data_IF_553186317766
#
_entry.id   IF_553186317766
#
_cell.length_a   1.000
_cell.length_b   1.000
_cell.length_c   1.000
_cell.angle_alpha   90.00
_cell.angle_beta   90.00
_cell.angle_gamma   90.00
#
_symmetry.space_group_name_H-M   'P 1'
#
loop_
_entity.id
_entity.type
_entity.pdbx_description
1 polymer ?
#
# COMPACT_ATOMS: atom_id res chain seq x y z
N UNK A 1 -8.83 7.96 -24.92
CA UNK A 1 -8.63 8.95 -23.93
C UNK A 1 -8.34 8.38 -22.40
N UNK A 2 -7.63 7.92 -21.15
CA UNK A 2 -7.59 7.33 -20.44
C UNK A 2 -8.74 8.42 -19.33
N UNK A 3 -9.57 7.86 -18.50
CA UNK A 3 -10.48 8.52 -17.45
C UNK A 3 -9.56 9.25 -16.80
N UNK A 4 -9.58 10.93 -16.10
CA UNK A 4 -9.20 11.82 -15.47
C UNK A 4 -8.70 11.25 -14.17
N UNK A 5 -9.57 10.84 -13.50
CA UNK A 5 -9.45 10.34 -12.21
C UNK A 5 -8.35 8.69 -12.41
N UNK A 6 -8.26 7.72 -13.51
CA UNK A 6 -7.33 7.05 -13.72
C UNK A 6 -5.96 7.61 -13.82
N UNK A 7 -6.37 8.38 -14.74
CA UNK A 7 -4.63 9.27 -14.90
C UNK A 7 -3.88 9.62 -13.55
N UNK A 8 -5.15 10.24 -12.73
CA UNK A 8 -4.59 10.85 -11.04
C UNK A 8 -3.85 9.55 -10.74
N UNK A 9 -4.75 8.61 -10.44
CA UNK A 9 -3.94 7.47 -9.82
C UNK A 9 -2.90 6.90 -10.22
N UNK A 10 -2.68 6.46 -11.32
CA UNK A 10 -1.47 6.11 -12.11
C UNK A 10 0.16 7.13 -11.80
N UNK A 11 -0.59 8.64 -11.43
CA UNK A 11 0.38 9.30 -11.36
C UNK A 11 0.89 9.47 -10.01
N UNK A 12 -0.03 9.38 -9.42
CA UNK A 12 0.31 9.10 -7.37
C UNK A 12 0.88 8.25 -7.72
N UNK A 13 0.59 6.87 -8.37
CA UNK A 13 1.13 5.60 -7.91
C UNK A 13 2.60 5.83 -7.93
N UNK A 14 2.96 6.56 -9.64
CA UNK A 14 4.27 6.47 -9.89
C UNK A 14 5.19 7.29 -9.19
N UNK A 15 4.51 8.41 -8.80
CA UNK A 15 5.63 9.61 -7.65
C UNK A 15 5.86 9.00 -6.48
N UNK A 16 4.71 8.14 -5.87
CA UNK A 16 5.11 7.26 -4.74
C UNK A 16 6.51 6.32 -4.94
N UNK A 17 6.16 5.76 -6.19
CA UNK A 17 7.28 4.74 -6.07
C UNK A 17 8.68 5.57 -7.03
N UNK A 18 8.48 6.56 -7.40
CA UNK A 18 9.55 7.17 -7.74
C UNK A 18 10.09 7.43 -6.29
N UNK A 19 9.68 8.25 -5.22
CA UNK A 19 10.44 8.38 -3.96
C UNK A 19 10.80 7.51 -3.72
N UNK A 20 10.35 6.35 -3.90
CA UNK A 20 11.04 5.23 -2.89
C UNK A 20 12.58 4.65 -3.95
N UNK A 21 12.67 5.47 -4.76
CA UNK A 21 14.30 4.48 -5.55
C UNK A 21 15.31 4.38 -4.54
N UNK A 22 15.84 3.76 -4.66
CA UNK A 22 17.10 3.49 -3.56
C UNK A 22 17.08 3.16 -1.91
N UNK A 23 15.57 3.09 -1.52
CA UNK A 23 15.61 3.02 -0.48
C UNK A 23 15.50 1.24 -0.17
N UNK A 24 16.63 1.24 0.63
CA UNK A 24 16.83 -0.26 0.81
C UNK A 24 15.68 -1.01 1.97
N UNK A 25 16.17 -2.49 2.35
CA UNK A 25 15.02 -3.36 2.77
C UNK A 25 15.20 -2.89 4.10
N UNK A 26 16.30 -2.37 4.41
CA UNK A 26 16.92 -2.59 5.84
C UNK A 26 16.17 -1.04 6.55
N UNK A 27 16.48 0.05 6.10
CA UNK A 27 15.61 1.20 5.81
C UNK A 27 14.12 1.45 5.97
N UNK A 28 13.62 0.47 5.05
CA UNK A 28 12.10 0.38 4.69
C UNK A 28 11.18 -0.22 5.63
N UNK A 29 12.16 -1.28 6.35
CA UNK A 29 12.02 -1.93 7.55
C UNK A 29 12.00 -1.38 9.12
N UNK A 30 12.68 -0.28 9.16
CA UNK A 30 12.80 0.75 10.07
C UNK A 30 11.62 1.54 10.44
N UNK A 31 11.04 1.51 11.99
CA UNK A 31 9.97 2.34 12.45
C UNK A 31 10.95 3.72 13.43
N UNK A 32 10.45 4.73 12.66
CA UNK A 32 10.67 6.17 13.14
C UNK A 32 10.09 6.72 13.64
N UNK A 33 9.83 6.54 15.52
CA UNK A 33 8.25 6.73 16.03
C UNK A 33 8.02 8.25 16.00
N UNK A 34 6.96 9.11 15.65
CA UNK A 34 5.66 7.19 16.11
C UNK A 34 4.94 6.70 14.30
N UNK A 35 6.11 6.75 13.62
CA UNK A 35 5.45 6.97 12.07
C UNK A 35 5.64 5.13 12.23
N UNK A 36 4.94 4.87 11.41
CA UNK A 36 4.99 3.08 10.50
C UNK A 36 6.16 3.00 9.74
N UNK A 37 6.69 1.93 10.06
CA UNK A 37 7.33 1.39 8.87
C UNK A 37 7.15 1.69 6.97
N UNK A 38 8.36 2.24 6.11
CA UNK A 38 7.66 1.97 5.00
C UNK A 38 6.87 1.01 4.42
N UNK A 39 7.91 -0.02 4.83
CA UNK A 39 7.19 -1.37 4.12
C UNK A 39 5.85 -1.55 4.77
N UNK A 40 5.25 -1.19 6.08
CA UNK A 40 3.77 -0.90 6.26
C UNK A 40 3.13 -0.04 6.03
N UNK A 41 3.49 0.95 5.26
CA UNK A 41 2.87 1.86 4.51
C UNK A 41 2.59 1.93 3.07
N UNK A 42 3.38 1.03 2.37
CA UNK A 42 3.28 0.74 0.97
C UNK A 42 2.31 -0.16 1.27
N UNK A 43 2.45 -1.50 2.00
CA UNK A 43 1.10 -2.38 1.92
C UNK A 43 0.01 -1.72 2.52
N UNK A 44 -0.11 -0.72 3.31
CA UNK A 44 -1.14 0.22 3.62
C UNK A 44 -1.96 0.80 2.60
N UNK A 45 -1.12 1.30 1.27
CA UNK A 45 -1.88 1.86 0.27
C UNK A 45 -2.33 0.74 -0.28
N UNK A 46 -1.57 -0.19 -0.73
CA UNK A 46 -1.78 -1.68 -1.26
C UNK A 46 -3.46 -2.25 -0.79
N UNK A 47 -3.35 -2.14 0.59
CA UNK A 47 -4.70 -2.83 0.92
C UNK A 47 -6.25 -1.41 0.90
N UNK A 48 -5.83 -0.37 1.07
CA UNK A 48 -6.78 0.65 0.57
C UNK A 48 -7.36 0.55 -0.86
N UNK A 49 -6.17 0.30 -2.03
CA UNK A 49 -6.63 0.20 -3.03
C UNK A 49 -7.18 -0.83 -3.27
N UNK A 50 -7.12 -2.22 -3.15
CA UNK A 50 -8.03 -3.32 -3.31
C UNK A 50 -9.27 -3.37 -2.17
N UNK A 51 -9.24 -2.80 -1.81
CA UNK A 51 -10.09 -2.23 -0.54
C UNK A 51 -11.47 -1.65 -1.33
N UNK A 52 -10.85 -0.40 -2.12
CA UNK A 52 -12.00 0.33 -2.34
C UNK A 52 -12.42 -0.14 -3.74
N UNK A 53 -11.54 -0.62 -4.41
CA UNK A 53 -11.27 -0.95 -6.11
C UNK A 53 -12.03 -2.06 -6.28
N UNK A 54 -11.84 -2.82 -5.55
CA UNK A 54 -11.79 -4.52 -5.54
C UNK A 54 -13.17 -5.11 -4.64
N UNK A 55 -12.64 -5.03 -3.66
CA UNK A 55 -13.52 -5.77 -2.91
C UNK A 55 -14.47 -5.39 -2.85
N UNK A 56 -15.03 -3.47 -2.80
CA UNK A 56 -16.20 -3.12 -2.24
C UNK A 56 -16.75 -3.19 -3.45
N UNK A 57 -16.25 -2.80 -4.53
CA UNK A 57 -16.95 -2.65 -5.79
C UNK A 57 -16.95 -3.78 -6.78
N UNK A 58 -16.28 -5.24 -5.96
CA UNK A 58 -16.53 -6.70 -7.32
C UNK A 58 -16.86 -7.75 -6.09
N UNK A 59 -16.57 -7.96 -4.94
CA UNK A 59 -16.45 -8.94 -3.38
C UNK A 59 -15.17 -9.03 -4.05
N UNK A 60 -14.93 -10.18 -2.40
CA UNK A 60 -13.81 -10.63 -1.82
C UNK A 60 -13.03 -11.59 -2.90
N UNK A 61 -13.83 -12.46 -3.81
CA UNK A 61 -13.03 -13.41 -4.87
C UNK A 61 -12.49 -12.65 -5.73
N UNK A 62 -12.61 -11.49 -5.80
CA UNK A 62 -11.22 -10.50 -6.62
C UNK A 62 -10.18 -10.22 -6.03
N UNK A 63 -10.22 -10.19 -4.82
CA UNK A 63 -9.27 -9.56 -4.14
C UNK A 63 -7.95 -10.51 -4.11
N UNK A 64 -6.67 -9.60 -4.97
CA UNK A 64 -5.68 -10.28 -5.25
C UNK A 64 -4.74 -10.89 -3.83
N UNK A 65 -5.21 -9.80 -2.84
CA UNK A 65 -4.53 -10.31 -1.57
C UNK A 65 -5.10 -10.03 -0.08
N UNK A 66 -6.44 -10.84 -0.11
CA UNK A 66 -7.19 -10.99 0.88
C UNK A 66 -6.56 -10.52 2.51
N UNK A 67 -5.61 -11.46 2.49
CA UNK A 67 -4.77 -11.72 3.97
C UNK A 67 -4.40 -9.70 4.41
N UNK A 68 -3.81 -8.91 3.21
CA UNK A 68 -3.04 -7.97 3.91
C UNK A 68 -3.81 -7.02 4.39
N UNK A 69 -5.20 -6.99 4.58
CA UNK A 69 -5.78 -6.23 5.73
C UNK A 69 -5.63 -6.62 7.00
N UNK A 70 -5.17 -7.88 7.23
CA UNK A 70 -4.41 -8.04 8.65
C UNK A 70 -3.58 -7.80 9.07
N UNK A 71 -2.77 -7.83 7.94
CA UNK A 71 -1.01 -7.23 8.36
C UNK A 71 -0.84 -5.53 8.53
N UNK A 72 -1.68 -4.64 7.39
CA UNK A 72 -1.47 -3.24 7.07
C UNK A 72 -2.68 -2.38 6.85
N UNK A 73 -4.09 -3.04 7.28
CA UNK A 73 -5.32 -2.35 7.66
C UNK A 73 -5.28 -1.28 8.27
N UNK A 74 -6.28 -0.76 8.09
CA UNK A 74 -6.63 0.52 9.09
C UNK A 74 -6.88 0.01 10.50
N UNK A 75 -6.16 0.81 11.62
CA UNK A 75 -6.79 0.47 13.11
C UNK A 75 -5.14 -1.12 13.06
N UNK A 76 -4.51 -1.34 12.18
CA UNK A 76 -4.17 -2.39 12.70
C UNK A 76 -2.59 -2.36 13.21
N UNK A 77 -1.90 -2.81 14.05
CA UNK A 77 -0.61 -2.63 14.61
C UNK A 77 0.53 -2.50 13.68
N UNK A 78 1.14 -1.41 14.23
CA UNK A 78 2.31 -0.89 13.39
C UNK A 78 3.68 -2.06 13.28
N UNK A 79 3.19 -3.45 12.60
CA UNK A 79 3.88 -4.50 12.31
C UNK A 79 4.97 -3.68 11.10
N UNK A 80 5.90 -4.31 10.87
CA UNK A 80 6.97 -4.04 10.15
C UNK A 80 7.05 -5.69 9.17
N UNK A 81 6.39 -5.17 8.05
CA UNK A 81 5.74 -6.33 7.07
C UNK A 81 7.14 -6.28 6.30
N UNK A 82 7.55 -8.00 5.39
CA UNK A 82 9.01 -7.58 4.62
C UNK A 82 8.86 -6.88 3.37
N UNK A 83 9.37 -6.31 2.87
CA UNK A 83 10.03 -5.94 1.73
C UNK A 83 10.23 -6.46 0.43
N UNK A 84 10.38 -7.43 0.68
CA UNK A 84 10.69 -8.24 -1.05
C UNK A 84 9.74 -9.13 -0.92
#
# INVERSE_FOLDING_TARGET
>A
MTHPLVTQLRFARAEFRRVMDGVTAEDAMKRLLPMNSLSWMVGHLANQEQFYWIFLAQGVEKVPHPSLNELVGFGRPASIPDWE
#
